data_IF_324676710821
#
_entry.id   IF_324676710821
#
_cell.length_a   1.000
_cell.length_b   1.000
_cell.length_c   1.000
_cell.angle_alpha   90.00
_cell.angle_beta   90.00
_cell.angle_gamma   90.00
#
_symmetry.space_group_name_H-M   'P 1'
#
loop_
_entity.id
_entity.type
_entity.pdbx_description
1 polymer ?
#
# COMPACT_ATOMS: atom_id res chain seq x y z
N UNK A 1 -7.86 -3.81 -19.10
CA UNK A 1 -8.20 -2.57 -20.30
C UNK A 1 -7.06 -3.15 -21.26
N UNK A 2 -7.56 -3.31 -23.03
CA UNK A 2 -6.68 -3.35 -23.62
C UNK A 2 -5.72 -2.22 -24.10
N UNK A 3 -6.10 -1.12 -23.71
CA UNK A 3 -5.09 0.14 -23.04
C UNK A 3 -4.58 1.02 -22.14
N UNK A 4 -4.26 -0.61 -21.46
CA UNK A 4 -3.64 -0.40 -20.05
C UNK A 4 -2.25 -0.08 -20.43
N UNK A 5 -1.30 -0.44 -21.26
CA UNK A 5 -0.24 -0.17 -21.67
C UNK A 5 -0.39 1.03 -22.52
N UNK A 6 -0.81 1.50 -23.44
CA UNK A 6 -0.99 2.40 -24.37
C UNK A 6 -1.24 3.77 -23.04
N UNK A 7 -2.51 3.86 -21.88
CA UNK A 7 -2.25 4.53 -21.58
C UNK A 7 -1.21 5.11 -20.19
N UNK A 8 -0.32 4.28 -19.72
CA UNK A 8 0.74 4.27 -19.25
C UNK A 8 1.75 4.96 -19.78
N UNK A 9 2.51 4.60 -21.02
CA UNK A 9 2.95 5.14 -22.21
C UNK A 9 2.67 6.78 -22.21
N UNK A 10 1.63 7.01 -22.74
CA UNK A 10 1.15 8.22 -23.03
C UNK A 10 1.38 9.33 -22.16
N UNK A 11 0.61 8.95 -20.41
CA UNK A 11 0.94 9.57 -19.52
C UNK A 11 2.49 9.75 -19.28
N UNK A 12 3.15 8.75 -19.18
CA UNK A 12 4.84 8.49 -18.98
C UNK A 12 5.44 9.98 -19.95
N UNK A 13 5.22 9.52 -21.26
CA UNK A 13 5.50 10.59 -22.56
C UNK A 13 4.97 12.05 -22.07
N UNK A 14 3.47 12.58 -21.70
CA UNK A 14 3.40 13.94 -21.49
C UNK A 14 3.91 14.55 -20.55
N UNK A 15 4.55 13.45 -18.98
CA UNK A 15 5.33 13.84 -18.26
C UNK A 15 6.32 13.87 -18.13
N UNK A 16 7.26 13.38 -19.08
CA UNK A 16 8.54 13.40 -19.07
C UNK A 16 8.55 12.26 -18.15
N UNK A 17 7.90 11.65 -17.77
CA UNK A 17 8.04 10.35 -16.11
C UNK A 17 8.73 9.57 -15.83
N UNK A 18 9.88 9.06 -15.19
CA UNK A 18 10.50 7.42 -15.19
C UNK A 18 9.25 6.07 -14.89
N UNK A 19 8.42 6.45 -14.13
CA UNK A 19 7.04 5.88 -13.83
C UNK A 19 6.00 5.82 -14.47
N UNK A 20 4.62 5.43 -14.49
CA UNK A 20 3.37 5.25 -14.74
C UNK A 20 2.80 4.36 -14.11
N UNK A 21 1.76 4.85 -13.20
CA UNK A 21 0.97 4.07 -12.60
C UNK A 21 -0.64 4.45 -12.37
N UNK A 22 -1.03 3.07 -13.07
CA UNK A 22 -2.46 3.14 -13.08
C UNK A 22 -3.48 3.10 -12.27
N UNK A 23 -5.04 3.46 -11.63
CA UNK A 23 -5.85 2.78 -10.45
C UNK A 23 -5.94 1.87 -11.40
N UNK A 24 -6.48 0.67 -10.05
CA UNK A 24 -7.06 -0.78 -10.14
C UNK A 24 -8.30 -0.63 -9.50
N UNK A 25 -9.47 -1.80 -10.20
CA UNK A 25 -10.69 -2.69 -9.54
C UNK A 25 -10.31 -3.43 -8.75
N UNK A 26 -10.88 -3.86 -7.66
CA UNK A 26 -11.24 -5.41 -7.32
C UNK A 26 -12.00 -6.08 -8.08
N UNK A 27 -11.73 -7.35 -8.89
CA UNK A 27 -13.05 -8.02 -9.42
C UNK A 27 -13.04 -9.25 -8.80
N UNK A 28 -14.53 -9.54 -8.49
CA UNK A 28 -14.57 -10.90 -7.66
C UNK A 28 -14.95 -12.25 -8.80
N UNK A 29 -15.87 -11.52 -10.11
CA UNK A 29 -16.39 -12.29 -10.76
C UNK A 29 -16.11 -12.11 -11.99
N UNK A 30 -15.54 -13.32 -13.17
CA UNK A 30 -14.99 -13.23 -14.24
C UNK A 30 -15.54 -12.50 -15.53
N UNK A 31 -17.59 -12.85 -14.84
CA UNK A 31 -18.29 -12.22 -15.79
C UNK A 31 -18.50 -9.99 -15.78
N UNK A 32 -17.99 -9.76 -14.63
CA UNK A 32 -17.60 -8.40 -14.45
C UNK A 32 -16.68 -7.58 -15.22
N UNK A 33 -16.02 -8.51 -15.93
CA UNK A 33 -14.60 -7.97 -16.84
C UNK A 33 -15.53 -7.67 -18.39
N UNK A 34 -16.50 -8.19 -18.34
CA UNK A 34 -16.91 -8.12 -19.82
C UNK A 34 -17.99 -7.00 -20.26
N UNK A 35 -18.36 -6.16 -19.27
CA UNK A 35 -18.99 -5.57 -19.06
C UNK A 35 -18.15 -4.03 -18.80
N UNK A 36 -16.88 -3.59 -18.44
CA UNK A 36 -16.47 -2.64 -18.39
C UNK A 36 -15.76 -1.52 -19.36
N UNK A 37 -16.61 -0.67 -19.51
CA UNK A 37 -16.31 0.11 -20.64
C UNK A 37 -14.81 0.75 -21.12
N UNK A 38 -14.07 0.58 -22.47
CA UNK A 38 -12.69 0.79 -22.65
C UNK A 38 -13.27 2.50 -22.87
N UNK A 39 -12.57 3.48 -22.18
CA UNK A 39 -12.27 4.66 -21.96
C UNK A 39 -10.69 5.23 -22.52
N UNK A 40 -10.91 6.65 -23.21
CA UNK A 40 -9.33 6.86 -23.73
C UNK A 40 -8.88 7.64 -22.33
N UNK A 41 -7.86 7.97 -22.51
CA UNK A 41 -6.98 8.50 -21.28
C UNK A 41 -7.38 9.42 -20.63
N UNK A 42 -8.62 10.09 -19.71
CA UNK A 42 -8.91 10.73 -19.40
C UNK A 42 -8.43 12.27 -18.57
N UNK A 43 -7.85 11.62 -17.71
CA UNK A 43 -7.11 12.52 -16.82
C UNK A 43 -5.70 12.10 -16.26
N UNK A 44 -4.56 12.60 -15.76
CA UNK A 44 -3.39 12.31 -15.15
C UNK A 44 -2.48 13.43 -14.79
N UNK A 45 -1.83 13.01 -13.99
CA UNK A 45 -1.13 13.84 -12.71
C UNK A 45 0.66 13.88 -12.83
N UNK A 46 1.05 14.35 -12.88
CA UNK A 46 2.81 14.90 -13.36
C UNK A 46 3.30 15.06 -11.75
N UNK A 47 4.05 14.03 -10.69
CA UNK A 47 4.31 14.39 -9.32
C UNK A 47 5.45 13.82 -9.39
N UNK A 48 6.39 14.79 -8.29
CA UNK A 48 7.55 14.87 -7.83
C UNK A 48 7.66 13.40 -7.32
N UNK A 49 9.06 12.76 -6.69
CA UNK A 49 9.09 11.65 -5.56
C UNK A 49 8.58 11.87 -4.64
N UNK A 50 8.54 12.68 -3.79
CA UNK A 50 8.03 13.40 -2.51
C UNK A 50 6.30 13.30 -2.58
N UNK A 51 5.83 13.93 -3.54
CA UNK A 51 4.57 13.83 -3.88
C UNK A 51 3.70 12.16 -4.16
N UNK A 52 4.10 11.97 -4.64
CA UNK A 52 4.20 10.46 -4.83
C UNK A 52 4.05 9.12 -3.73
N UNK A 53 5.30 9.58 -2.86
CA UNK A 53 5.59 8.96 -2.06
C UNK A 53 4.31 9.40 -0.96
N UNK A 54 4.36 10.83 -1.23
CA UNK A 54 2.60 11.10 0.14
C UNK A 54 1.74 10.26 -0.21
N UNK A 55 0.81 10.13 -1.37
CA UNK A 55 0.31 9.49 -1.67
C UNK A 55 -0.09 8.09 -1.48
N UNK A 56 1.13 7.25 -1.90
CA UNK A 56 1.80 5.90 -1.28
C UNK A 56 1.66 5.49 0.15
N UNK A 57 1.81 6.82 1.49
CA UNK A 57 1.90 6.26 2.39
C UNK A 57 0.68 6.66 2.86
N UNK A 58 0.02 7.62 2.78
CA UNK A 58 -1.41 7.57 2.80
C UNK A 58 -2.52 6.72 2.31
N UNK A 59 -2.22 6.09 1.00
CA UNK A 59 -2.51 5.20 0.51
C UNK A 59 -4.08 5.78 -0.67
N UNK A 60 -3.10 7.01 -1.00
CA UNK A 60 -4.57 8.04 -1.57
C UNK A 60 -4.07 7.95 -3.54
N UNK A 61 -4.63 6.76 -3.79
CA UNK A 61 -4.17 6.60 -5.60
C UNK A 61 -2.86 5.94 -5.68
N UNK A 62 -2.08 5.64 -4.93
CA UNK A 62 -0.95 4.72 -4.95
C UNK A 62 -0.32 3.53 -4.12
N UNK A 63 -0.28 2.64 -4.47
CA UNK A 63 0.02 1.41 -4.12
C UNK A 63 1.57 1.18 -4.24
N UNK A 64 1.66 0.45 -3.42
CA UNK A 64 3.08 -0.52 -3.55
C UNK A 64 3.15 -1.60 -3.86
N UNK A 65 2.10 -2.35 -5.12
CA UNK A 65 1.78 -3.15 -5.69
C UNK A 65 2.87 -3.08 -6.61
N UNK A 66 3.38 -4.44 -7.05
CA UNK A 66 4.66 -4.71 -8.39
C UNK A 66 3.54 -4.36 -9.59
N UNK A 67 2.22 -4.78 -9.86
CA UNK A 67 1.78 -4.45 -11.01
C UNK A 67 0.92 -3.05 -11.50
N UNK A 68 0.22 -2.92 -11.99
CA UNK A 68 -0.42 -1.49 -12.41
C UNK A 68 0.84 -0.61 -12.27
N UNK A 69 1.98 -0.47 -13.08
CA UNK A 69 3.13 0.28 -12.87
C UNK A 69 4.12 0.28 -14.79
N UNK A 70 4.36 0.96 -15.27
CA UNK A 70 5.38 1.09 -16.05
C UNK A 70 6.59 1.95 -15.32
N UNK A 71 7.44 1.51 -15.88
CA UNK A 71 8.93 1.69 -15.70
C UNK A 71 9.85 2.38 -16.76
N UNK A 72 10.92 3.07 -16.20
CA UNK A 72 12.01 3.24 -17.27
C UNK A 72 12.95 1.83 -17.34
N UNK A 73 13.15 1.08 -17.97
CA UNK A 73 14.48 -0.08 -17.78
C UNK A 73 15.59 0.47 -17.08
N UNK A 74 16.01 1.81 -17.59
CA UNK A 74 17.22 2.83 -16.61
C UNK A 74 16.58 2.87 -15.27
N UNK A 75 15.46 2.53 -14.97
CA UNK A 75 15.39 2.68 -13.22
C UNK A 75 15.22 1.47 -12.57
N UNK A 76 14.79 0.62 -13.24
CA UNK A 76 14.33 -0.48 -12.83
C UNK A 76 15.28 -1.69 -12.88
N UNK A 77 16.51 -1.73 -13.42
CA UNK A 77 16.97 -3.07 -14.21
C UNK A 77 18.05 -3.21 -12.99
N UNK A 78 18.13 -2.21 -11.92
CA UNK A 78 18.92 -2.49 -10.59
C UNK A 78 18.31 -2.60 -9.51
N UNK A 79 17.47 -2.82 -9.18
CA UNK A 79 16.95 -3.39 -8.27
C UNK A 79 16.41 -4.70 -8.36
N UNK A 80 16.56 -4.90 -7.28
CA UNK A 80 15.99 -6.49 -7.25
C UNK A 80 14.79 -7.05 -6.03
N UNK A 81 13.87 -8.04 -6.37
CA UNK A 81 12.54 -8.31 -5.28
C UNK A 81 13.60 -9.08 -4.13
N UNK A 82 13.39 -9.18 -3.10
CA UNK A 82 13.56 -9.61 -1.93
C UNK A 82 13.37 -11.22 -2.26
N UNK A 83 13.89 -12.44 -2.57
CA UNK A 83 13.64 -13.98 -2.53
C UNK A 83 13.00 -14.47 -1.32
N UNK A 84 12.58 -15.02 -1.71
CA UNK A 84 11.29 -15.69 -0.96
C UNK A 84 10.60 -15.06 0.35
N UNK A 85 10.55 -13.34 0.66
CA UNK A 85 10.04 -12.88 1.57
C UNK A 85 8.40 -12.47 1.05
N UNK A 86 7.49 -11.96 1.99
CA UNK A 86 6.63 -11.94 1.29
C UNK A 86 6.24 -10.22 1.33
N UNK A 87 6.09 -9.66 0.45
CA UNK A 87 5.34 -8.31 0.72
C UNK A 87 6.69 -7.46 -0.27
N UNK A 88 7.38 -7.78 -1.03
CA UNK A 88 8.62 -7.67 -1.40
C UNK A 88 8.36 -6.48 -2.08
N UNK A 89 7.43 -6.40 -2.52
CA UNK A 89 6.77 -4.99 -3.61
C UNK A 89 7.28 -3.90 -2.80
N UNK A 90 6.85 -3.62 -1.59
CA UNK A 90 7.29 -2.36 -1.01
C UNK A 90 8.79 -1.85 -0.38
N UNK A 91 9.62 -2.53 -0.90
CA UNK A 91 10.92 -2.02 -0.60
C UNK A 91 11.51 -1.38 -2.18
N UNK A 92 11.26 -2.76 -3.38
CA UNK A 92 11.26 -1.91 -4.38
C UNK A 92 10.49 -1.30 -5.11
N UNK A 93 8.95 -1.02 -4.65
CA UNK A 93 8.44 0.17 -5.25
C UNK A 93 9.09 1.82 -5.06
N UNK A 94 9.28 2.00 -3.07
CA UNK A 94 9.86 2.95 -2.24
C UNK A 94 11.13 3.38 -3.03
N UNK A 95 11.93 2.23 -3.57
CA UNK A 95 13.17 2.50 -4.09
C UNK A 95 12.84 3.09 -5.41
N UNK A 96 12.05 2.55 -6.35
CA UNK A 96 11.98 2.88 -8.17
C UNK A 96 11.19 4.11 -7.60
N UNK A 97 10.32 4.70 -6.64
CA UNK A 97 9.67 5.86 -6.38
C UNK A 97 10.69 6.80 -6.20
N UNK A 98 11.13 6.71 -4.86
CA UNK A 98 12.14 7.53 -4.18
C UNK A 98 13.78 7.92 -5.80
N UNK A 99 13.78 7.06 -6.59
CA UNK A 99 14.88 7.36 -7.56
C UNK A 99 14.25 8.04 -8.75
N UNK A 100 13.09 8.43 -8.52
CA UNK A 100 12.43 9.05 -10.30
C UNK A 100 12.36 10.60 -10.15
N UNK A 101 12.26 10.78 -10.74
CA UNK A 101 12.61 12.52 -11.07
C UNK A 101 10.97 12.75 -11.23
N UNK A 102 10.10 11.86 -12.31
CA UNK A 102 8.88 12.77 -11.86
C UNK A 102 8.34 10.80 -12.45
N UNK A 103 6.69 10.71 -11.51
CA UNK A 103 5.55 10.42 -11.52
C UNK A 103 4.47 10.50 -12.32
N UNK A 104 3.80 9.99 -13.19
CA UNK A 104 2.31 10.37 -14.08
C UNK A 104 1.49 9.08 -13.11
N UNK A 105 0.88 9.55 -12.97
CA UNK A 105 -0.29 8.85 -12.23
C UNK A 105 -1.42 9.14 -13.34
N UNK A 106 -2.43 7.91 -13.60
CA UNK A 106 -3.51 8.00 -14.41
C UNK A 106 -4.57 7.76 -13.01
N UNK A 107 -5.75 8.60 -13.81
CA UNK A 107 -7.10 8.11 -12.99
C UNK A 107 -7.84 7.01 -13.78
N UNK A 108 -7.78 6.76 -14.59
CA UNK A 108 -7.95 5.71 -15.49
C UNK A 108 -7.72 4.12 -14.47
N UNK A 109 -8.96 3.37 -15.07
CA UNK A 109 -8.85 2.09 -14.34
C UNK A 109 -8.73 1.20 -15.06
N UNK A 110 -8.00 0.99 -15.62
CA UNK A 110 -7.00 0.25 -16.78
C UNK A 110 -6.76 -1.52 -16.02
N UNK A 111 -6.39 -1.77 -14.67
CA UNK A 111 -5.94 -2.69 -14.62
C UNK A 111 -6.84 -3.46 -13.45
N UNK A 112 -7.69 -4.88 -13.09
CA UNK A 112 -8.52 -5.38 -12.81
C UNK A 112 -8.14 -6.64 -12.08
N UNK A 113 -7.77 -6.47 -10.66
CA UNK A 113 -7.13 -6.83 -9.83
C UNK A 113 -8.44 -8.30 -8.97
N UNK A 114 -7.93 -9.10 -10.00
CA UNK A 114 -9.04 -10.49 -9.68
C UNK A 114 -8.39 -11.32 -8.12
N UNK A 115 -9.83 -11.08 -7.18
CA UNK A 115 -10.04 -11.50 -6.47
C UNK A 115 -10.17 -13.03 -5.52
N UNK A 116 -8.62 -13.71 -5.77
CA UNK A 116 -9.01 -15.10 -5.12
C UNK A 116 -8.92 -15.23 -3.87
N UNK A 117 -9.91 -16.84 -3.81
CA UNK A 117 -9.90 -17.07 -2.20
C UNK A 117 -8.88 -17.55 -2.05
N UNK A 118 -8.29 -18.16 -2.52
CA UNK A 118 -6.54 -18.56 -2.35
C UNK A 118 -5.44 -17.79 -2.04
N UNK A 119 -5.77 -16.65 -2.44
CA UNK A 119 -4.71 -15.61 -2.72
C UNK A 119 -3.56 -15.45 -1.25
N UNK A 120 -2.49 -15.03 -1.25
CA UNK A 120 -1.65 -14.88 -0.18
C UNK A 120 -2.10 -13.71 0.92
N UNK A 121 -3.02 -12.99 0.46
CA UNK A 121 -3.64 -12.16 1.45
C UNK A 121 -4.62 -12.89 2.43
N UNK A 122 -5.26 -13.41 1.86
CA UNK A 122 -6.42 -14.25 2.23
C UNK A 122 -6.04 -15.27 2.98
N UNK A 123 -5.16 -15.91 2.90
CA UNK A 123 -4.55 -17.02 3.83
C UNK A 123 -4.35 -16.60 5.37
N UNK A 124 -4.61 -17.77 6.12
CA UNK A 124 -4.33 -17.15 7.53
C UNK A 124 -3.28 -17.03 8.11
N UNK A 125 -3.00 -16.06 9.10
CA UNK A 125 -1.76 -15.70 9.43
C UNK A 125 -1.07 -17.07 9.67
N UNK A 126 0.25 -16.20 9.13
CA UNK A 126 2.06 -17.23 9.56
C UNK A 126 2.70 -16.59 9.47
N UNK A 127 4.12 -16.81 10.10
CA UNK A 127 5.15 -15.70 10.50
C UNK A 127 5.78 -15.58 9.36
N UNK A 128 5.81 -15.75 7.98
CA UNK A 128 6.17 -14.95 7.04
C UNK A 128 5.48 -13.76 6.70
N UNK A 129 4.02 -13.51 7.10
CA UNK A 129 3.53 -12.39 7.17
C UNK A 129 4.45 -11.69 7.97
N UNK A 130 5.71 -11.13 8.58
CA UNK A 130 6.47 -10.74 9.31
C UNK A 130 7.09 -9.74 8.63
N UNK A 131 7.46 -10.69 7.65
CA UNK A 131 8.08 -9.76 6.12
C UNK A 131 7.80 -8.53 6.06
N UNK A 132 6.53 -8.62 6.06
CA UNK A 132 5.41 -7.17 5.74
C UNK A 132 5.81 -6.21 6.71
N UNK A 133 6.24 -6.28 8.58
CA UNK A 133 5.85 -5.45 9.39
C UNK A 133 7.90 -5.20 8.50
N UNK A 134 8.71 -6.05 8.66
CA UNK A 134 10.10 -5.50 8.62
C UNK A 134 10.61 -4.79 7.07
N UNK A 135 9.79 -4.81 5.77
CA UNK A 135 9.62 -4.03 4.82
C UNK A 135 8.98 -2.89 5.18
N UNK A 136 7.89 -2.77 5.49
CA UNK A 136 7.30 -1.52 5.82
C UNK A 136 8.11 -0.75 7.62
N UNK A 137 8.64 -1.11 7.76
CA UNK A 137 9.16 -0.81 9.47
C UNK A 137 10.35 0.07 8.57
N UNK A 138 11.20 -0.60 7.57
CA UNK A 138 12.40 -0.16 7.28
C UNK A 138 12.27 0.72 6.24
N UNK A 139 11.08 1.07 5.33
CA UNK A 139 10.39 1.94 4.39
C UNK A 139 10.56 3.17 5.43
N UNK A 140 9.65 2.94 6.55
CA UNK A 140 9.22 4.34 7.13
C UNK A 140 10.85 4.84 7.73
N UNK A 141 11.49 4.42 8.21
CA UNK A 141 12.83 4.83 8.65
C UNK A 141 13.88 5.24 7.24
N UNK A 142 13.41 4.83 6.01
CA UNK A 142 14.18 5.09 5.11
C UNK A 142 13.26 6.43 4.61
N UNK A 143 12.34 6.79 4.78
CA UNK A 143 11.85 7.38 4.79
C UNK A 143 12.01 9.22 5.48
N UNK A 144 11.59 8.55 6.78
CA UNK A 144 12.19 9.83 7.76
C UNK A 144 13.66 9.89 7.74
N UNK A 145 14.45 9.33 6.95
CA UNK A 145 15.85 10.02 6.63
C UNK A 145 16.05 10.68 5.25
N UNK A 146 15.30 10.04 4.26
CA UNK A 146 15.44 11.03 2.82
C UNK A 146 14.03 12.29 2.80
N UNK A 147 12.85 11.94 3.36
CA UNK A 147 11.61 12.67 3.06
C UNK A 147 11.33 13.46 4.54
N UNK A 148 12.15 13.53 5.17
CA UNK A 148 12.01 13.54 7.15
C UNK A 148 10.05 14.35 7.23
N UNK A 149 10.22 15.04 6.18
CA UNK A 149 8.63 16.22 5.97
C UNK A 149 7.30 15.25 5.69
N UNK A 150 7.82 13.82 5.33
CA UNK A 150 7.24 12.60 5.07
C UNK A 150 7.16 11.07 6.12
N UNK A 151 7.33 11.78 7.44
CA UNK A 151 7.58 11.14 8.58
C UNK A 151 6.11 10.75 8.95
N UNK A 152 5.15 11.22 9.06
CA UNK A 152 3.81 11.28 10.15
C UNK A 152 3.23 10.39 8.99
N UNK A 153 3.80 10.85 7.11
CA UNK A 153 2.77 9.45 6.79
C UNK A 153 3.08 8.47 6.85
N UNK A 154 4.89 8.24 6.90
CA UNK A 154 5.47 6.77 6.98
C UNK A 154 4.79 5.90 8.49
N UNK A 155 4.35 6.78 9.41
CA UNK A 155 3.76 6.12 10.72
C UNK A 155 2.67 5.90 10.33
N UNK A 156 1.59 6.46 9.83
CA UNK A 156 0.03 6.05 9.17
C UNK A 156 0.42 5.43 8.26
N UNK A 157 1.43 4.97 7.58
CA UNK A 157 1.19 3.40 6.85
C UNK A 157 1.72 2.35 7.72
N UNK A 158 3.08 2.30 8.32
CA UNK A 158 3.44 1.67 9.38
C UNK A 158 2.23 1.01 10.08
N UNK A 159 1.58 1.82 10.86
CA UNK A 159 0.70 1.83 11.87
C UNK A 159 -0.67 0.73 11.32
N UNK A 160 -0.69 1.19 10.03
CA UNK A 160 -1.89 0.53 9.16
C UNK A 160 -1.86 -0.85 8.91
N UNK A 161 0.21 -1.22 8.37
CA UNK A 161 0.00 -2.37 8.55
C UNK A 161 0.26 -3.31 9.60
N UNK A 162 0.61 -2.55 10.43
CA UNK A 162 0.68 -3.15 11.98
C UNK A 162 -0.67 -4.03 12.75
N UNK A 163 -1.51 -2.79 12.07
CA UNK A 163 -2.83 -3.38 12.63
C UNK A 163 -3.44 -4.29 11.75
N UNK A 164 -3.49 -4.73 10.30
CA UNK A 164 -3.93 -5.69 8.98
C UNK A 164 -3.11 -7.00 9.63
N UNK A 165 -2.03 -6.94 9.60
CA UNK A 165 -1.33 -8.41 10.29
C UNK A 165 -1.94 -8.87 11.40
N UNK A 166 -1.68 -7.76 12.71
CA UNK A 166 -1.86 -8.09 13.98
C UNK A 166 -3.38 -8.84 14.06
N UNK A 167 -4.54 -8.37 13.47
CA UNK A 167 -5.90 -8.91 13.15
C UNK A 167 -5.73 -10.41 12.48
N UNK A 168 -4.94 -10.45 11.78
CA UNK A 168 -5.20 -11.64 11.23
C UNK A 168 -4.36 -12.98 12.10
N UNK A 169 -3.98 -12.53 13.65
CA UNK A 169 -3.14 -13.73 14.24
C UNK A 169 -4.75 -13.84 15.52
N UNK A 170 -5.57 -15.35 15.00
CA UNK A 170 -6.31 -16.12 16.07
C UNK A 170 -6.19 -16.75 16.90
N UNK A 171 -4.85 -17.47 16.79
CA UNK A 171 -4.51 -18.65 17.26
C UNK A 171 -3.98 -17.99 18.78
N UNK A 172 -3.78 -18.59 19.83
CA UNK A 172 -2.48 -18.24 21.11
C UNK A 172 -1.03 -18.59 21.15
N UNK A 173 -0.87 -19.41 19.66
CA UNK A 173 0.72 -20.36 19.45
C UNK A 173 1.18 -18.82 19.24
N UNK A 174 0.73 -17.64 18.67
CA UNK A 174 1.62 -16.32 18.11
C UNK A 174 0.88 -15.15 19.20
N UNK A 175 1.21 -15.96 20.75
CA UNK A 175 0.65 -14.80 21.42
C UNK A 175 2.12 -13.61 21.57
N UNK A 176 3.26 -14.26 21.91
CA UNK A 176 4.05 -13.17 21.98
C UNK A 176 4.19 -12.13 20.73
N UNK A 177 3.60 -12.74 19.38
CA UNK A 177 4.17 -11.85 17.93
C UNK A 177 2.48 -10.79 18.75
N UNK A 178 1.73 -11.30 18.53
CA UNK A 178 0.51 -10.12 18.61
C UNK A 178 0.63 -9.33 20.50
N UNK A 179 1.37 -9.66 20.98
CA UNK A 179 1.79 -8.62 21.94
C UNK A 179 2.74 -7.53 21.49
N UNK A 180 3.89 -8.07 20.71
CA UNK A 180 5.02 -7.09 20.32
C UNK A 180 3.98 -6.09 19.26
N UNK A 181 3.47 -6.88 18.33
CA UNK A 181 2.58 -6.20 17.49
C UNK A 181 1.31 -4.82 18.17
N UNK A 182 0.82 -5.49 18.89
CA UNK A 182 -0.11 -4.26 19.84
C UNK A 182 0.72 -3.13 20.75
N UNK A 183 1.90 -3.65 20.84
CA UNK A 183 2.99 -2.66 21.60
C UNK A 183 3.44 -1.35 20.15
N UNK A 184 3.25 -1.74 19.26
CA UNK A 184 3.76 -0.96 17.78
C UNK A 184 2.24 -0.21 17.92
N UNK A 185 0.86 -0.61 17.78
CA UNK A 185 -0.06 0.11 17.64
C UNK A 185 0.04 1.41 19.03
N UNK A 186 0.40 0.53 20.41
CA UNK A 186 0.29 2.01 21.14
C UNK A 186 1.13 2.91 20.91
N UNK A 187 2.24 2.59 20.37
CA UNK A 187 3.55 3.86 20.25
C UNK A 187 3.02 4.77 19.37
N UNK A 188 1.83 4.40 17.81
CA UNK A 188 2.22 5.18 16.88
C UNK A 188 0.41 5.65 17.60
N UNK A 189 -0.23 5.21 18.18
CA UNK A 189 -2.00 5.38 18.22
C UNK A 189 -2.12 7.17 18.43
N UNK A 190 -0.98 7.84 18.77
CA UNK A 190 -1.51 9.39 19.24
C UNK A 190 -1.50 10.53 17.48
N UNK A 191 -0.14 9.35 17.39
CA UNK A 191 -0.08 10.66 15.67
C UNK A 191 -0.75 10.23 14.96
N UNK A 192 -1.20 9.17 14.49
CA UNK A 192 -1.96 8.38 13.64
C UNK A 192 -3.77 9.40 14.05
N UNK A 193 -3.77 9.17 15.04
CA UNK A 193 -5.06 10.00 15.77
C UNK A 193 -5.59 11.22 15.18
N UNK A 194 -4.74 12.26 15.56
CA UNK A 194 -4.46 13.27 15.53
C UNK A 194 -3.73 14.25 13.98
N UNK A 195 -3.17 13.31 12.96
CA UNK A 195 -2.84 13.23 11.75
C UNK A 195 -4.11 13.39 10.56
N UNK A 196 -4.89 14.77 10.37
CA UNK A 196 -5.93 14.95 9.76
C UNK A 196 -5.85 14.33 8.14
N UNK A 197 -4.23 14.06 7.50
CA UNK A 197 -4.11 13.62 6.24
C UNK A 197 -4.73 12.10 6.22
N UNK A 198 -4.22 11.45 7.56
CA UNK A 198 -4.59 9.89 7.47
C UNK A 198 -5.62 9.62 7.36
N UNK A 199 -5.86 8.42 6.64
CA UNK A 199 -6.84 7.70 6.45
C UNK A 199 -8.14 7.54 7.39
N UNK A 200 -9.43 7.98 7.24
CA UNK A 200 -10.61 7.56 8.34
C UNK A 200 -10.49 6.48 8.77
N UNK A 201 -10.34 5.51 8.12
CA UNK A 201 -9.80 3.83 8.65
C UNK A 201 -9.06 3.79 9.66
N UNK A 202 -7.59 4.21 9.22
CA UNK A 202 -6.76 4.38 10.61
C UNK A 202 -6.81 5.18 11.43
N UNK A 203 -7.22 6.10 11.24
CA UNK A 203 -8.06 7.49 12.65
C UNK A 203 -8.56 6.42 13.10
N UNK A 204 -10.10 5.91 13.14
CA UNK A 204 -11.21 5.10 13.95
C UNK A 204 -9.88 4.01 14.37
N UNK A 205 -9.25 3.51 13.95
CA UNK A 205 -8.19 2.37 14.60
C UNK A 205 -7.54 2.89 15.45
N UNK A 206 -6.89 3.91 15.50
CA UNK A 206 -5.90 4.46 16.67
C UNK A 206 -7.56 5.17 17.98
N UNK A 207 -8.11 5.41 17.22
CA UNK A 207 -9.35 6.11 18.62
C UNK A 207 -9.77 5.01 19.36
N UNK A 208 -10.37 3.34 18.67
CA UNK A 208 -10.65 2.83 19.22
C UNK A 208 -9.65 1.92 20.15
N UNK A 209 -8.42 2.16 19.66
CA UNK A 209 -7.20 1.42 20.63
C UNK A 209 -7.02 1.78 21.91
N UNK A 210 -7.47 3.15 22.02
CA UNK A 210 -7.49 3.34 23.59
C UNK A 210 -8.49 2.27 24.74
N UNK A 211 -9.44 2.19 23.79
CA UNK A 211 -10.30 1.42 24.40
C UNK A 211 -10.14 -0.11 24.96
N UNK A 212 -9.11 -0.46 24.07
CA UNK A 212 -7.87 -1.75 24.60
C UNK A 212 -8.13 -2.78 23.41
N UNK A 213 -7.00 -3.56 23.41
CA UNK A 213 -6.83 -4.29 22.51
C UNK A 213 -8.29 -5.28 22.03
N UNK A 214 -8.89 -5.85 22.79
CA UNK A 214 -10.62 -6.64 22.53
C UNK A 214 -11.34 -5.80 22.04
N UNK A 215 -11.16 -4.71 21.84
CA UNK A 215 -12.44 -3.60 21.76
C UNK A 215 -11.71 -2.91 20.26
N UNK A 216 -10.82 -3.23 20.04
CA UNK A 216 -10.30 -3.11 18.47
C UNK A 216 -10.65 -4.45 17.81
N UNK A 217 -10.30 -5.16 18.27
CA UNK A 217 -10.35 -6.73 17.38
C UNK A 217 -11.61 -7.21 17.11
N UNK A 218 -12.45 -6.43 17.81
CA UNK A 218 -14.44 -6.71 17.87
C UNK A 218 -14.59 -5.86 16.81
N UNK A 219 -14.42 -4.60 17.03
CA UNK A 219 -14.36 -3.98 15.78
C UNK A 219 -13.66 -4.17 14.20
N UNK A 220 -12.65 -4.46 14.46
CA UNK A 220 -12.01 -5.10 13.01
C UNK A 220 -12.94 -6.38 12.35
N UNK A 221 -13.51 -7.46 13.28
CA UNK A 221 -14.10 -8.16 12.79
C UNK A 221 -15.07 -7.67 12.36
N UNK A 222 -16.32 -6.70 13.03
CA UNK A 222 -18.01 -6.65 12.64
C UNK A 222 -17.64 -5.83 10.98
N UNK A 223 -16.16 -5.21 10.91
CA UNK A 223 -15.98 -4.11 9.61
C UNK A 223 -15.46 -5.20 9.02
N UNK A 224 -15.27 -6.13 8.62
CA UNK A 224 -14.82 -6.40 7.37
C UNK A 224 -13.53 -5.89 7.16
N UNK A 225 -12.49 -5.16 8.15
CA UNK A 225 -11.73 -3.76 7.48
C UNK A 225 -10.38 -4.46 6.39
N UNK A 226 -11.23 -5.33 5.53
CA UNK A 226 -10.02 -4.92 4.22
C UNK A 226 -9.82 -4.22 3.54
N UNK A 227 -8.05 -3.94 3.80
CA UNK A 227 -7.72 -2.76 3.22
C UNK A 227 -8.09 -2.51 1.76
#
# INVERSE_FOLDING_TARGET
SSYYVEHLYEAVAKCDADIGISWFENVFEEKALQSKPEEPLSNYECLTAEECLKKLLYQNGVEVCAWGKLYKTSLIKHLRYPVGKLYEDIPVTYEAVKRSKKIAVIGNVDYYYFQRTDSIQNIAFNVRKMDGIEHCHNMMKAVEADFPELKNAAECRYFSTVCNILFQIKDDKHESIRRSLWNEVLKYRKDVLFNAEARKKARIAAAISYMGYKTLAFAYKKTQWRG
#
